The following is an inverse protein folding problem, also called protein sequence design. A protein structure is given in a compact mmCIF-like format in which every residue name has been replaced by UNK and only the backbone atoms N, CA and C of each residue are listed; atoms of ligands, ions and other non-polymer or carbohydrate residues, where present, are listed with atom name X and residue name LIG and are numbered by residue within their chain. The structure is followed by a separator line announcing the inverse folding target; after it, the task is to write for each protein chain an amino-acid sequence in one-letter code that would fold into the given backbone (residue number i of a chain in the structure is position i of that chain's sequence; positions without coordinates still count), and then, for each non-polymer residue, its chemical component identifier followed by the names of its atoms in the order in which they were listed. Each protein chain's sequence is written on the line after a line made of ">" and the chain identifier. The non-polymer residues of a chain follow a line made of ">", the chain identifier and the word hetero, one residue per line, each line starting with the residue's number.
data_IF_280286599713
#
_entry.id   IF_280286599713
#
_cell.length_a   1.000
_cell.length_b   1.000
_cell.length_c   1.000
_cell.angle_alpha   90.00
_cell.angle_beta   90.00
_cell.angle_gamma   90.00
#
_symmetry.space_group_name_H-M   'P 1'
#
loop_
_entity.id
_entity.type
_entity.pdbx_description
1 polymer ?
#
# COMPACT_ATOMS: atom_id res chain seq x y z
N UNK A 1 -31.93 4.73 19.74
CA UNK A 1 -31.45 4.36 19.18
C UNK A 1 -30.34 3.26 19.67
N UNK A 2 -30.18 2.36 19.11
CA UNK A 2 -29.09 1.08 19.62
C UNK A 2 -27.62 1.94 19.90
N UNK A 3 -27.25 1.32 20.76
CA UNK A 3 -25.27 2.49 20.59
C UNK A 3 -25.13 1.81 19.64
N UNK A 4 -24.59 0.85 18.62
CA UNK A 4 -24.63 0.58 17.35
C UNK A 4 -24.51 1.50 16.25
N UNK A 5 -25.99 2.29 16.69
CA UNK A 5 -25.94 2.98 15.69
C UNK A 5 -26.15 4.51 16.13
N UNK A 6 -25.37 4.83 17.40
CA UNK A 6 -25.00 5.85 17.55
C UNK A 6 -23.18 5.90 16.94
N UNK A 7 -22.96 4.84 17.42
CA UNK A 7 -21.46 4.71 16.99
C UNK A 7 -21.15 4.85 15.46
N UNK A 8 -22.49 4.31 14.18
CA UNK A 8 -22.23 4.09 12.73
C UNK A 8 -22.60 5.74 13.16
N UNK A 9 -23.50 6.37 13.00
CA UNK A 9 -23.48 7.86 13.09
C UNK A 9 -22.24 8.61 13.64
N UNK A 10 -21.97 8.29 14.65
CA UNK A 10 -20.67 9.50 15.15
C UNK A 10 -19.43 8.75 13.99
N UNK A 11 -18.90 8.01 13.93
CA UNK A 11 -18.33 7.37 12.63
C UNK A 11 -18.45 7.98 11.08
N UNK A 12 -19.44 7.90 10.82
CA UNK A 12 -20.27 8.58 9.50
C UNK A 12 -19.64 10.27 9.59
N UNK A 13 -20.55 11.01 10.87
CA UNK A 13 -20.37 12.34 11.13
C UNK A 13 -18.75 12.69 10.78
N UNK A 14 -17.51 12.23 11.84
CA UNK A 14 -16.30 12.06 12.25
C UNK A 14 -15.76 11.92 10.61
N UNK A 15 -16.33 10.89 9.68
CA UNK A 15 -15.15 10.87 8.42
C UNK A 15 -15.65 11.66 7.34
N UNK A 16 -17.30 12.32 7.69
CA UNK A 16 -17.17 13.65 7.10
C UNK A 16 -16.22 15.27 7.30
N UNK A 17 -16.94 15.40 8.52
CA UNK A 17 -16.20 16.42 9.05
C UNK A 17 -14.33 15.97 8.51
N UNK A 18 -13.78 14.82 8.92
CA UNK A 18 -12.78 14.91 8.71
C UNK A 18 -12.66 14.89 6.91
N UNK A 19 -12.49 14.96 5.90
CA UNK A 19 -12.90 14.84 4.84
C UNK A 19 -12.94 16.51 4.79
N UNK A 20 -14.26 17.23 5.05
CA UNK A 20 -14.46 18.63 5.17
C UNK A 20 -13.00 19.17 5.15
N UNK A 21 -12.67 18.88 6.54
CA UNK A 21 -11.10 19.66 7.11
C UNK A 21 -10.18 19.35 6.21
N UNK A 22 -9.98 18.04 5.83
CA UNK A 22 -8.92 17.70 4.92
C UNK A 22 -8.95 18.78 3.33
N UNK A 23 -10.14 18.98 2.81
CA UNK A 23 -10.41 20.05 1.52
C UNK A 23 -10.51 21.23 2.06
N UNK A 24 -10.52 21.86 2.80
CA UNK A 24 -10.50 23.34 3.61
C UNK A 24 -8.99 23.56 3.96
N UNK A 25 -8.16 22.36 4.35
CA UNK A 25 -7.06 22.60 5.08
C UNK A 25 -6.15 23.75 4.31
N UNK A 26 -5.17 24.53 4.80
CA UNK A 26 -4.46 25.47 3.94
C UNK A 26 -2.93 25.03 4.20
N UNK A 27 -2.71 23.85 4.35
CA UNK A 27 -1.37 23.60 4.31
C UNK A 27 -1.56 21.99 3.79
N UNK A 28 -0.30 21.85 2.87
CA UNK A 28 -0.36 20.33 2.63
C UNK A 28 0.00 19.34 3.86
N UNK A 29 0.51 19.40 4.92
CA UNK A 29 0.92 19.39 5.95
C UNK A 29 -0.28 18.90 6.81
N UNK A 30 -0.99 19.87 7.14
CA UNK A 30 -2.72 19.63 7.77
C UNK A 30 -3.42 18.38 6.96
N UNK A 31 -3.76 18.90 5.91
CA UNK A 31 -3.96 17.76 4.70
C UNK A 31 -3.93 16.66 4.69
N UNK A 32 -2.60 16.10 5.24
CA UNK A 32 -2.49 14.61 4.75
C UNK A 32 -2.81 14.40 6.67
N UNK A 33 -2.41 14.90 7.51
CA UNK A 33 -2.61 14.24 8.61
C UNK A 33 -3.61 14.36 8.83
N UNK A 34 -5.42 14.95 8.11
CA UNK A 34 -6.31 14.58 7.95
C UNK A 34 -6.36 13.46 7.52
N UNK A 35 -6.11 12.96 6.33
CA UNK A 35 -6.25 12.03 4.99
C UNK A 35 -6.04 10.53 6.29
N UNK A 36 -4.56 10.78 6.83
CA UNK A 36 -4.03 10.00 8.01
C UNK A 36 -5.51 9.07 8.75
N UNK A 37 -5.85 10.52 9.87
CA UNK A 37 -6.72 10.26 10.71
C UNK A 37 -7.99 9.85 9.95
N UNK A 38 -8.58 10.05 8.67
CA UNK A 38 -9.77 9.48 7.80
C UNK A 38 -9.74 8.49 7.10
N UNK A 39 -8.25 7.72 6.94
CA UNK A 39 -8.26 6.38 6.93
C UNK A 39 -8.35 5.56 7.93
N UNK A 40 -7.92 5.79 9.16
CA UNK A 40 -7.98 5.08 10.20
C UNK A 40 -9.37 4.97 10.96
N UNK A 41 -10.05 6.24 10.80
CA UNK A 41 -11.59 6.08 10.67
C UNK A 41 -12.21 5.09 9.72
N UNK A 42 -11.82 5.35 8.59
CA UNK A 42 -12.13 4.47 7.55
C UNK A 42 -11.77 2.44 8.05
N UNK A 43 -10.89 2.44 8.52
CA UNK A 43 -10.51 1.20 8.79
C UNK A 43 -11.41 0.69 10.01
N UNK A 44 -12.03 1.45 11.02
CA UNK A 44 -12.79 1.03 11.95
C UNK A 44 -14.16 0.96 11.05
N UNK A 45 -14.67 1.79 10.23
CA UNK A 45 -15.72 1.66 9.35
C UNK A 45 -15.83 0.54 8.38
N UNK A 46 -14.52 -0.11 8.57
CA UNK A 46 -14.93 -1.33 7.62
C UNK A 46 -14.70 -2.57 8.84
N UNK A 47 -13.92 -2.67 9.86
CA UNK A 47 -14.73 -3.46 10.62
C UNK A 47 -15.94 -3.40 10.86
N UNK A 48 -16.28 -2.33 11.33
CA UNK A 48 -18.17 -2.54 11.34
C UNK A 48 -19.10 -2.89 10.28
N UNK A 49 -18.81 -3.09 9.08
CA UNK A 49 -18.86 -3.62 8.23
C UNK A 49 -18.51 -5.00 8.21
N UNK A 50 -17.86 -5.53 8.57
CA UNK A 50 -17.18 -6.81 8.65
C UNK A 50 -16.70 -7.62 7.57
N UNK A 51 -15.33 -6.07 7.08
CA UNK A 51 -14.71 -6.23 6.67
C UNK A 51 -13.36 -6.20 6.63
N UNK A 52 -12.85 -6.92 7.45
CA UNK A 52 -11.47 -6.86 8.82
C UNK A 52 -10.35 -7.08 7.61
N UNK A 53 -10.18 -7.60 6.51
CA UNK A 53 -9.41 -7.68 5.36
C UNK A 53 -8.81 -6.36 5.28
N UNK A 54 -10.25 -5.63 4.44
CA UNK A 54 -10.00 -4.62 4.11
C UNK A 54 -9.57 -3.41 5.25
N UNK A 55 -10.29 -3.67 6.19
CA UNK A 55 -10.06 -2.76 6.98
C UNK A 55 -8.29 -2.36 7.52
N UNK A 56 -7.40 -3.97 7.43
CA UNK A 56 -6.28 -4.22 7.63
C UNK A 56 -5.91 -3.40 6.48
N UNK A 57 -6.05 -3.69 5.66
CA UNK A 57 -5.21 -2.72 4.42
C UNK A 57 -4.81 -1.85 3.93
N UNK A 58 -6.70 -0.81 4.72
CA UNK A 58 -6.82 0.40 4.87
C UNK A 58 -5.50 1.24 5.90
N UNK A 59 -5.87 0.43 6.79
CA UNK A 59 -5.00 1.01 7.81
C UNK A 59 -3.63 1.13 7.53
N UNK A 60 -3.08 -0.46 6.76
CA UNK A 60 -1.83 -0.13 6.58
C UNK A 60 -1.26 0.46 5.11
N UNK A 61 -1.58 0.16 3.94
CA UNK A 61 -1.51 0.88 2.78
C UNK A 61 -2.56 2.19 2.70
N UNK A 62 -3.37 2.35 3.16
CA UNK A 62 -4.21 4.02 3.07
C UNK A 62 -3.57 4.69 4.13
N UNK A 63 -3.47 4.45 5.35
CA UNK A 63 -3.31 5.71 7.03
C UNK A 63 -1.95 5.77 6.53
N UNK A 64 -1.37 4.57 6.87
CA UNK A 64 0.20 4.13 6.98
C UNK A 64 0.95 4.58 5.96
N UNK A 65 0.96 3.47 5.00
CA UNK A 65 2.04 4.01 4.01
C UNK A 65 1.89 5.40 2.93
N UNK A 66 0.64 5.44 2.28
CA UNK A 66 0.32 6.26 1.46
C UNK A 66 0.31 7.78 1.97
N UNK A 67 -0.23 7.77 3.37
CA UNK A 67 0.22 8.56 4.57
C UNK A 67 2.02 9.33 4.03
N UNK A 68 2.42 8.49 5.00
CA UNK A 68 4.15 8.33 5.18
C UNK A 68 4.52 9.15 3.58
N UNK A 69 4.28 8.38 2.39
CA UNK A 69 4.72 9.29 1.17
C UNK A 69 3.96 10.63 1.05
N UNK A 70 2.67 10.95 1.54
CA UNK A 70 2.20 12.15 1.31
C UNK A 70 3.18 13.23 2.72
N UNK A 71 2.94 12.79 3.62
CA UNK A 71 4.13 13.33 4.69
C UNK A 71 5.37 13.79 4.20
N UNK A 72 6.09 12.80 3.29
CA UNK A 72 7.51 12.90 2.71
C UNK A 72 7.04 14.50 1.52
N UNK A 73 5.85 13.98 0.98
CA UNK A 73 5.63 15.09 -0.06
C UNK A 73 5.45 16.62 -0.12
N UNK A 74 4.57 16.55 1.46
CA UNK A 74 4.35 17.62 2.11
C UNK A 74 5.48 18.40 2.45
N UNK A 75 6.46 17.77 2.99
CA UNK A 75 7.74 18.37 3.69
C UNK A 75 8.34 19.19 2.58
N UNK A 76 8.46 18.19 1.76
CA UNK A 76 9.43 18.88 0.07
C UNK A 76 8.57 19.85 -0.26
N UNK A 77 7.51 20.03 -0.57
CA UNK A 77 6.07 20.94 -1.06
C UNK A 77 6.60 22.21 -0.35
N UNK A 78 6.39 22.28 0.93
CA UNK A 78 6.28 23.04 2.25
C UNK A 78 6.44 24.76 1.59
N UNK A 79 7.93 24.99 0.90
CA UNK A 79 8.40 26.04 0.97
C UNK A 79 7.74 26.84 -0.46
N UNK A 80 6.93 25.84 -1.29
CA UNK A 80 6.41 26.30 -2.59
C UNK A 80 4.65 26.35 -2.09
N UNK A 81 4.56 26.33 -1.38
CA UNK A 81 2.95 26.88 -1.13
C UNK A 81 2.48 27.81 -0.94
N UNK A 82 3.00 28.72 -0.28
CA UNK A 82 2.88 30.35 -0.55
C UNK A 82 2.50 31.03 -1.53
N UNK A 83 3.48 30.24 -2.87
CA UNK A 83 3.46 31.37 -4.01
C UNK A 83 2.20 30.65 -4.76
N UNK A 84 1.68 29.12 -4.86
CA UNK A 84 0.28 28.80 -5.55
C UNK A 84 -0.54 29.28 -4.80
N UNK A 85 -0.37 29.52 -3.91
CA UNK A 85 -1.85 29.93 -2.94
C UNK A 85 -2.80 31.46 -3.70
N UNK A 86 -1.62 32.12 -4.44
CA UNK A 86 -1.82 33.48 -4.62
C UNK A 86 -2.65 33.49 -6.31
N UNK A 87 -2.69 32.29 -7.08
CA UNK A 87 -3.00 32.32 -8.20
C UNK A 87 -4.13 31.03 -8.24
N UNK A 88 -4.72 31.45 -7.19
CA UNK A 88 -5.93 30.60 -7.34
C UNK A 88 -7.67 30.37 -8.97
N UNK A 89 -7.55 29.15 -8.84
CA UNK A 89 -8.60 29.00 -10.33
C UNK A 89 -9.86 30.31 -9.85
N UNK A 90 -9.82 30.92 -11.03
CA UNK A 90 -11.03 31.80 -11.25
C UNK A 90 -12.97 30.83 -10.07
N UNK A 91 -13.54 31.96 -10.02
CA UNK A 91 -14.65 31.76 -9.20
C UNK A 91 -16.03 30.71 -10.15
N UNK A 92 -15.80 30.79 -11.22
CA UNK A 92 -16.45 30.36 -13.23
C UNK A 92 -15.54 28.48 -12.26
N UNK A 93 -14.59 28.41 -12.62
CA UNK A 93 -13.92 27.18 -13.01
C UNK A 93 -14.08 26.34 -11.37
N UNK A 94 -14.30 26.88 -10.29
CA UNK A 94 -14.62 26.39 -9.25
C UNK A 94 -16.06 26.09 -9.33
N UNK A 95 -16.52 26.71 -9.59
CA UNK A 95 -18.36 25.97 -9.31
C UNK A 95 -18.17 25.11 -10.43
N UNK A 96 -18.07 25.04 -12.10
CA UNK A 96 -17.57 24.49 -12.50
C UNK A 96 -17.16 22.47 -11.72
N UNK A 97 -16.18 22.93 -11.44
CA UNK A 97 -15.56 21.72 -10.24
C UNK A 97 -16.37 21.28 -9.51
N UNK A 98 -16.99 21.58 -8.58
CA UNK A 98 -18.21 21.97 -7.90
C UNK A 98 -19.39 20.85 -8.46
N UNK A 99 -19.98 21.62 -9.32
CA UNK A 99 -21.00 20.87 -9.61
C UNK A 99 -20.29 18.98 -10.50
N UNK A 100 -19.21 18.88 -11.16
CA UNK A 100 -19.20 18.10 -11.58
C UNK A 100 -18.71 17.42 -10.57
N UNK A 101 -17.82 17.49 -9.51
CA UNK A 101 -18.39 16.43 -8.11
C UNK A 101 -19.23 16.52 -7.38
N UNK A 102 -20.31 17.27 -7.19
CA UNK A 102 -21.89 17.31 -6.86
C UNK A 102 -22.40 16.45 -8.19
N UNK A 103 -22.88 16.13 -9.28
CA UNK A 103 -22.73 15.33 -10.38
C UNK A 103 -22.29 13.85 -10.30
N UNK A 104 -20.88 13.31 -10.04
CA UNK A 104 -20.39 12.09 -9.11
C UNK A 104 -21.29 11.66 -8.35
N UNK A 105 -20.90 12.43 -7.02
CA UNK A 105 -21.58 11.91 -6.02
C UNK A 105 -23.07 11.40 -6.04
N UNK A 106 -24.01 12.46 -6.47
CA UNK A 106 -25.52 12.14 -6.82
C UNK A 106 -25.54 10.62 -7.94
N UNK A 107 -24.27 10.61 -8.88
CA UNK A 107 -24.67 9.24 -9.26
C UNK A 107 -24.53 8.19 -9.03
N UNK A 108 -23.27 8.00 -7.58
CA UNK A 108 -23.14 6.84 -6.85
C UNK A 108 -24.13 6.68 -5.69
N UNK A 109 -24.71 7.82 -5.60
CA UNK A 109 -25.79 7.74 -4.45
C UNK A 109 -27.24 6.95 -5.18
N UNK A 110 -26.98 7.61 -6.50
CA UNK A 110 -27.83 6.80 -7.35
C UNK A 110 -27.71 5.36 -7.51
N UNK A 111 -26.84 5.06 -7.83
CA UNK A 111 -26.52 3.57 -7.91
C UNK A 111 -26.76 3.20 -7.12
N UNK A 112 -25.95 3.40 -5.50
CA UNK A 112 -26.39 2.59 -4.46
C UNK A 112 -27.87 2.85 -3.92
N UNK A 113 -28.45 3.69 -3.89
CA UNK A 113 -29.84 3.59 -3.85
C UNK A 113 -30.87 3.23 -4.31
N UNK A 114 -30.45 2.78 -5.80
CA UNK A 114 -31.47 2.31 -7.08
C UNK A 114 -31.23 0.89 -7.10
N UNK A 115 -30.26 -0.07 -6.50
CA UNK A 115 -29.53 -1.06 -6.36
C UNK A 115 -31.03 -1.87 -5.82
N UNK A 116 -30.82 -3.28 -6.23
CA UNK A 116 -31.97 -4.21 -6.14
C UNK A 116 -32.11 -4.73 -4.21
N UNK A 117 -33.50 -4.98 -3.91
CA UNK A 117 -32.60 -5.58 -2.85
C UNK A 117 -33.73 -6.70 -2.14
N UNK A 118 -33.06 -7.39 -2.45
CA UNK A 118 -31.66 -7.77 -2.10
C UNK A 118 -30.47 -7.59 -3.31
N UNK A 119 -29.36 -7.24 -3.20
CA UNK A 119 -28.23 -6.62 -3.92
C UNK A 119 -27.93 -7.84 -4.54
N UNK A 120 -27.69 -8.09 -6.08
CA UNK A 120 -27.16 -9.42 -6.99
C UNK A 120 -25.74 -9.46 -6.13
N UNK A 121 -25.72 -10.95 -5.51
CA UNK A 121 -24.05 -11.10 -5.29
C UNK A 121 -24.04 -12.61 -5.57
N UNK A 122 -22.64 -12.91 -5.70
CA UNK A 122 -22.02 -14.14 -5.84
C UNK A 122 -21.56 -14.84 -4.94
N UNK A 123 -21.33 -14.34 -3.49
CA UNK A 123 -21.22 -14.59 -2.20
C UNK A 123 -20.99 -15.87 -2.09
N UNK A 124 -22.86 -16.14 -2.18
CA UNK A 124 -23.46 -17.82 -1.75
C UNK A 124 -22.46 -18.53 -2.54
N UNK A 125 -22.20 -18.26 -3.78
CA UNK A 125 -21.46 -19.52 -4.57
C UNK A 125 -20.13 -19.54 -4.76
N UNK A 126 -19.72 -18.35 -4.01
CA UNK A 126 -18.00 -18.63 -3.43
C UNK A 126 -18.23 -19.36 -2.49
N UNK A 127 -19.21 -18.95 -1.27
CA UNK A 127 -19.06 -19.96 -0.21
C UNK A 127 -18.72 -21.92 -0.27
N UNK A 128 -20.07 -21.51 -0.57
CA UNK A 128 -19.78 -23.47 -1.58
C UNK A 128 -18.72 -23.70 -2.54
N UNK A 129 -17.87 -23.12 -3.19
CA UNK A 129 -16.94 -23.32 -3.59
C UNK A 129 -15.47 -23.41 -3.34
N UNK A 130 -15.81 -22.79 -1.59
CA UNK A 130 -14.59 -22.52 -1.15
C UNK A 130 -13.72 -23.95 -0.61
N UNK A 131 -14.64 -24.68 -0.37
CA UNK A 131 -13.84 -26.13 0.67
C UNK A 131 -13.16 -26.96 -0.32
N UNK A 132 -13.12 -26.75 -1.67
CA UNK A 132 -12.10 -27.48 -1.88
C UNK A 132 -10.97 -26.45 -2.35
N UNK A 133 -10.45 -25.27 -2.55
CA UNK A 133 -9.57 -24.74 -2.16
C UNK A 133 -8.19 -24.60 -0.83
N UNK A 134 -9.34 -25.61 0.34
CA UNK A 134 -8.49 -25.63 1.55
C UNK A 134 -8.80 -24.55 2.37
N UNK A 135 -8.18 -23.22 1.58
CA UNK A 135 -8.82 -22.18 2.48
C UNK A 135 -9.61 -21.98 3.03
N UNK A 136 -9.64 -21.12 4.33
CA UNK A 136 -11.07 -21.06 5.36
C UNK A 136 -11.62 -19.64 4.88
N UNK A 137 -10.83 -18.39 4.50
CA UNK A 137 -10.62 -17.04 4.51
C UNK A 137 -11.21 -16.90 3.47
N UNK A 138 -12.67 -16.62 3.00
CA UNK A 138 -12.97 -16.14 1.97
C UNK A 138 -12.53 -15.44 1.40
N UNK A 139 -12.49 -14.40 1.58
CA UNK A 139 -11.43 -13.19 1.07
C UNK A 139 -10.42 -13.85 0.21
N UNK A 140 -9.36 -14.24 0.46
CA UNK A 140 -8.42 -15.29 0.41
C UNK A 140 -8.52 -16.22 -0.73
N UNK A 141 -9.88 -16.98 -0.51
CA UNK A 141 -10.40 -17.90 -1.55
C UNK A 141 -10.65 -17.33 -2.93
N UNK A 142 -11.52 -15.54 -2.87
CA UNK A 142 -12.09 -14.81 -4.02
C UNK A 142 -10.60 -14.59 -4.65
N UNK A 143 -9.49 -13.71 -4.01
CA UNK A 143 -8.63 -13.26 -4.25
C UNK A 143 -7.48 -14.02 -4.88
N UNK A 144 -7.67 -15.44 -4.70
CA UNK A 144 -6.14 -16.03 -5.16
C UNK A 144 -6.72 -17.82 -5.60
N UNK A 145 -8.12 -17.87 -5.78
CA UNK A 145 -8.71 -18.79 -6.51
C UNK A 145 -9.81 -18.91 -7.37
N UNK A 146 -10.64 -17.90 -7.02
CA UNK A 146 -11.41 -17.41 -8.05
C UNK A 146 -11.38 -16.30 -9.10
N UNK A 147 -10.75 -15.15 -8.38
CA UNK A 147 -10.42 -14.04 -9.31
C UNK A 147 -8.73 -13.30 -8.76
N UNK A 148 -8.16 -14.60 -9.54
CA UNK A 148 -6.66 -14.45 -9.05
C UNK A 148 -5.58 -13.37 -9.52
N UNK A 149 -6.42 -13.86 -11.26
CA UNK A 149 -5.98 -12.37 -12.28
C UNK A 149 -5.84 -11.13 -11.68
N UNK A 150 -6.86 -10.63 -10.46
CA UNK A 150 -6.76 -9.69 -10.34
C UNK A 150 -5.54 -9.12 -9.23
N UNK A 151 -5.72 -9.96 -8.44
CA UNK A 151 -4.42 -10.27 -7.68
C UNK A 151 -2.95 -10.48 -7.90
N UNK A 152 -3.01 -11.62 -9.58
CA UNK A 152 -2.13 -11.44 -10.44
C UNK A 152 -1.25 -9.96 -10.65
N UNK A 153 -2.45 -9.05 -11.48
CA UNK A 153 -2.07 -7.91 -11.72
C UNK A 153 -2.13 -6.97 -11.00
N UNK A 154 -2.64 -7.05 -9.76
CA UNK A 154 -2.19 -6.03 -8.69
C UNK A 154 -0.84 -5.51 -8.40
N UNK A 155 -0.18 -7.19 -8.06
CA UNK A 155 0.95 -7.40 -7.84
C UNK A 155 1.90 -6.68 -8.57
N UNK A 156 1.76 -7.02 -9.68
CA UNK A 156 2.78 -7.20 -11.16
C UNK A 156 2.99 -5.16 -11.27
N UNK A 157 1.28 -4.62 -10.97
CA UNK A 157 1.69 -3.17 -11.44
C UNK A 157 2.71 -2.50 -10.57
N UNK A 158 3.03 -3.03 -9.14
CA UNK A 158 4.16 -2.77 -8.46
C UNK A 158 4.88 -2.24 -8.71
N UNK A 159 6.07 -3.40 -9.59
CA UNK A 159 7.11 -3.28 -9.94
C UNK A 159 7.27 -1.61 -11.17
N UNK A 160 6.60 -1.89 -12.05
CA UNK A 160 6.28 -0.88 -13.00
C UNK A 160 6.39 0.62 -12.45
N UNK A 161 5.39 0.48 -11.62
CA UNK A 161 5.06 1.54 -10.59
C UNK A 161 6.40 2.50 -9.94
N UNK A 162 6.92 1.10 -9.27
CA UNK A 162 8.51 1.82 -8.99
C UNK A 162 9.51 2.18 -9.83
N UNK A 163 9.75 1.20 -11.20
CA UNK A 163 10.19 2.27 -12.39
C UNK A 163 9.83 3.11 -12.66
N UNK A 164 8.63 3.53 -12.47
CA UNK A 164 8.30 4.96 -12.72
C UNK A 164 8.71 5.92 -11.94
N UNK A 165 8.33 5.25 -10.51
CA UNK A 165 9.39 5.98 -9.49
C UNK A 165 10.91 6.66 -9.95
N UNK A 166 11.58 5.18 -10.11
CA UNK A 166 13.23 5.24 -10.90
C UNK A 166 13.06 6.15 -12.02
N UNK A 167 12.34 6.29 -13.15
CA UNK A 167 12.56 7.12 -14.18
C UNK A 167 12.77 8.66 -14.19
N UNK A 168 12.36 8.90 -13.11
CA UNK A 168 12.48 10.26 -12.45
C UNK A 168 14.37 10.97 -11.98
N UNK A 169 14.83 10.30 -11.61
CA UNK A 169 15.67 9.90 -11.40
C UNK A 169 16.88 10.79 -12.60
N UNK A 170 17.57 11.84 -12.37
CA UNK A 170 18.86 12.24 -13.29
C UNK A 170 19.51 10.68 -13.98
N UNK A 171 20.33 10.88 -15.25
CA UNK A 171 21.21 9.68 -15.70
C UNK A 171 22.16 9.38 -15.11
N UNK A 172 22.97 10.39 -14.43
CA UNK A 172 23.88 9.84 -13.31
C UNK A 172 23.48 9.31 -11.78
N UNK A 173 22.21 9.24 -11.47
CA UNK A 173 21.58 8.74 -10.39
C UNK A 173 21.45 7.12 -10.82
N UNK A 174 20.94 6.99 -11.82
CA UNK A 174 20.21 5.25 -12.45
C UNK A 174 21.39 4.38 -11.67
N UNK A 175 22.32 4.26 -11.61
CA UNK A 175 23.59 3.11 -10.77
C UNK A 175 23.55 3.59 -9.25
N UNK A 176 23.04 5.03 -8.90
CA UNK A 176 22.87 4.91 -7.51
C UNK A 176 22.00 4.61 -6.67
N UNK A 177 22.02 4.51 -5.26
CA UNK A 177 20.97 4.45 -4.14
C UNK A 177 19.68 5.56 -4.01
N UNK A 178 18.26 4.41 -3.74
CA UNK A 178 17.09 5.87 -3.48
C UNK A 178 18.09 6.58 -2.44
N UNK A 179 17.52 8.00 -2.70
CA UNK A 179 17.64 8.99 -1.67
C UNK A 179 17.16 10.02 -1.54
N UNK A 180 15.66 9.30 -1.15
CA UNK A 180 14.48 10.30 -0.56
C UNK A 180 14.27 10.56 0.66
N UNK A 181 14.93 9.55 1.46
CA UNK A 181 14.79 9.11 2.71
C UNK A 181 16.46 9.75 3.35
N UNK A 182 16.06 10.81 3.83
CA UNK A 182 17.54 11.47 4.56
C UNK A 182 17.66 10.67 6.12
N UNK A 183 18.77 10.14 6.50
CA UNK A 183 18.64 9.50 7.97
C UNK A 183 18.44 10.47 8.56
N UNK A 184 17.86 10.79 9.62
CA UNK A 184 17.63 12.11 10.52
C UNK A 184 18.94 11.44 11.51
N UNK A 185 19.45 12.70 12.03
CA UNK A 185 20.46 12.88 12.89
C UNK A 185 20.25 11.74 13.91
N UNK A 186 21.71 11.24 14.71
CA UNK A 186 20.92 9.88 15.26
C UNK A 186 21.16 10.34 17.19
N UNK A 187 20.05 9.68 17.50
CA UNK A 187 20.00 9.94 18.61
C UNK A 187 19.07 8.86 19.44
N UNK A 188 19.44 8.33 20.50
CA UNK A 188 18.39 7.02 21.29
C UNK A 188 17.05 6.81 20.54
N UNK A 189 16.28 7.13 21.05
CA UNK A 189 14.85 6.60 21.14
C UNK A 189 14.50 6.28 19.32
N UNK A 190 14.93 6.66 18.59
CA UNK A 190 14.47 6.07 16.95
C UNK A 190 15.79 5.26 16.53
N UNK A 191 16.81 4.96 17.14
CA UNK A 191 17.69 3.85 16.92
C UNK A 191 17.60 2.77 17.63
N UNK A 192 16.68 3.13 19.00
CA UNK A 192 16.22 2.13 19.84
C UNK A 192 15.24 1.48 18.90
N UNK A 193 14.10 1.82 18.85
CA UNK A 193 12.76 1.31 17.92
C UNK A 193 13.43 0.90 17.25
N UNK A 194 14.44 1.43 16.00
CA UNK A 194 14.40 0.96 14.69
C UNK A 194 15.92 -0.57 14.82
N UNK A 195 16.26 -1.29 16.52
CA UNK A 195 16.82 -2.04 16.44
C UNK A 195 16.20 -3.15 17.20
N UNK A 196 14.71 -2.47 18.06
CA UNK A 196 14.05 -3.49 18.83
C UNK A 196 12.75 -3.99 17.92
N UNK A 197 12.16 -3.20 17.21
CA UNK A 197 10.68 -3.56 17.02
C UNK A 197 10.68 -4.56 15.46
N UNK A 198 12.06 -4.16 14.32
CA UNK A 198 12.31 -5.22 13.19
C UNK A 198 11.56 -6.44 13.85
N UNK A 199 12.63 -7.14 14.49
CA UNK A 199 12.22 -8.89 15.06
C UNK A 199 10.77 -9.03 15.09
N UNK A 200 9.81 -8.05 15.85
CA UNK A 200 8.63 -8.80 16.10
C UNK A 200 7.95 -8.12 15.27
N UNK A 201 8.05 -7.10 14.26
CA UNK A 201 7.51 -6.76 12.99
C UNK A 201 7.31 -7.88 11.76
N UNK A 202 8.80 -8.57 11.98
CA UNK A 202 9.14 -9.81 10.96
C UNK A 202 7.95 -10.59 11.34
N UNK A 203 7.98 -11.13 12.67
CA UNK A 203 7.20 -12.13 13.35
C UNK A 203 6.11 -11.65 13.35
N UNK A 204 4.85 -10.52 13.11
CA UNK A 204 3.77 -10.05 13.15
C UNK A 204 3.60 -10.48 11.75
N UNK A 205 4.45 -9.87 10.76
CA UNK A 205 4.28 -9.93 9.40
C UNK A 205 4.23 -11.40 8.61
N UNK A 206 5.05 -12.51 8.94
CA UNK A 206 5.31 -13.80 8.74
C UNK A 206 3.37 -14.49 9.35
N UNK A 207 2.93 -14.16 10.59
CA UNK A 207 2.03 -14.37 11.26
C UNK A 207 0.56 -13.98 10.40
N UNK A 208 0.48 -12.99 10.16
CA UNK A 208 -0.78 -11.83 9.18
C UNK A 208 -0.57 -12.62 7.82
N UNK A 209 0.78 -12.99 7.16
CA UNK A 209 0.54 -14.02 6.02
C UNK A 209 0.37 -15.46 6.47
N UNK A 210 0.36 -16.18 7.02
CA UNK A 210 0.41 -17.51 7.38
C UNK A 210 -1.17 -17.54 7.95
N UNK A 211 -1.58 -16.41 8.73
CA UNK A 211 -3.02 -16.63 8.99
C UNK A 211 -4.23 -16.26 8.50
N UNK A 212 -3.82 -15.75 7.56
CA UNK A 212 -4.55 -14.80 5.82
C UNK A 212 -5.01 -16.28 4.88
N UNK A 213 -4.85 -17.46 5.59
CA UNK A 213 -5.23 -18.44 4.27
C UNK A 213 -6.88 -18.75 5.37
N UNK A 214 -6.70 -18.27 6.64
CA UNK A 214 -7.70 -19.60 7.77
C UNK A 214 -8.26 -17.83 8.02
N UNK A 215 -8.18 -16.97 8.83
CA UNK A 215 -8.54 -15.85 9.29
C UNK A 215 -8.30 -14.20 8.26
N UNK A 216 -8.79 -13.24 9.27
CA UNK A 216 -8.83 -12.06 8.21
C UNK A 216 -6.47 -11.45 8.40
N UNK A 217 -6.31 -11.53 7.37
CA UNK A 217 -4.83 -11.03 6.84
C UNK A 217 -4.19 -11.07 5.77
N UNK A 218 -3.19 -11.79 5.48
CA UNK A 218 -2.75 -11.85 3.64
C UNK A 218 -1.59 -11.13 3.78
N UNK A 219 -1.08 -11.49 2.20
CA UNK A 219 0.28 -10.68 1.48
C UNK A 219 0.45 -9.21 2.13
N UNK A 220 -0.42 -8.23 1.49
CA UNK A 220 -0.52 -7.01 1.51
C UNK A 220 -0.12 -6.32 2.80
N UNK A 221 -0.90 -6.84 3.68
CA UNK A 221 -1.10 -6.25 5.54
C UNK A 221 0.78 -6.57 5.81
N UNK A 222 0.75 -8.24 5.30
CA UNK A 222 2.27 -8.33 6.00
C UNK A 222 3.16 -7.76 5.59
N UNK A 223 3.56 -7.65 4.13
CA UNK A 223 4.37 -6.86 3.19
C UNK A 223 4.22 -5.07 3.42
N UNK A 224 3.48 -4.65 4.06
CA UNK A 224 3.39 -3.22 4.65
C UNK A 224 4.04 -3.33 5.99
N UNK A 225 3.97 -4.40 7.04
CA UNK A 225 4.53 -4.40 7.73
C UNK A 225 5.71 -4.58 8.01
N UNK A 226 6.67 -5.74 7.20
CA UNK A 226 7.74 -5.61 6.71
C UNK A 226 8.42 -4.39 6.34
N UNK A 227 7.77 -4.02 4.98
CA UNK A 227 8.21 -2.49 4.45
C UNK A 227 8.32 -1.42 5.73
N UNK A 228 7.78 -1.09 6.63
CA UNK A 228 7.41 -0.37 7.66
C UNK A 228 8.53 -0.84 8.28
N UNK A 229 9.09 -1.92 9.17
CA UNK A 229 10.41 -1.98 9.94
C UNK A 229 11.47 -1.96 8.94
N UNK A 230 11.54 -2.34 7.61
CA UNK A 230 13.15 -1.78 6.96
C UNK A 230 13.12 -0.52 6.83
N UNK A 231 12.22 0.32 6.32
CA UNK A 231 12.14 1.53 6.27
C UNK A 231 12.33 2.42 7.57
N UNK A 232 11.62 2.27 8.86
CA UNK A 232 12.22 2.49 10.16
C UNK A 232 14.12 2.37 10.37
N UNK A 233 14.48 1.03 10.08
CA UNK A 233 15.95 0.93 10.09
C UNK A 233 16.48 1.78 8.93
N UNK A 234 16.34 2.08 7.87
CA UNK A 234 16.49 3.28 6.74
C UNK A 234 16.71 4.52 7.32
N UNK A 235 15.57 5.29 7.66
CA UNK A 235 15.31 6.31 8.76
C UNK A 235 16.13 6.35 9.73
N UNK A 236 16.40 5.76 10.80
CA UNK A 236 17.18 5.59 11.61
C UNK A 236 18.41 5.47 11.85
N UNK A 237 19.22 5.67 10.27
CA UNK A 237 20.37 5.63 9.58
C UNK A 237 21.37 4.28 9.96
N UNK A 238 20.89 2.85 10.47
CA UNK A 238 21.65 1.53 10.45
C UNK A 238 21.89 0.83 9.21
N UNK A 239 20.95 0.92 8.00
CA UNK A 239 21.57 0.87 7.04
C UNK A 239 21.27 2.20 5.55
N UNK A 240 21.74 1.65 5.25
CA UNK A 240 21.89 2.17 3.07
C UNK A 240 20.78 1.47 2.56
N UNK A 241 19.79 2.34 1.73
CA UNK A 241 19.07 1.45 0.61
C UNK A 241 19.74 0.98 -0.16
N UNK A 242 19.72 -0.21 -0.58
CA UNK A 242 20.50 -1.29 -1.45
C UNK A 242 20.44 -0.65 -3.27
N UNK A 243 21.69 -0.68 -3.67
CA UNK A 243 21.93 -0.09 -4.99
C UNK A 243 20.87 -0.69 -6.07
N UNK A 244 19.98 0.23 -6.86
CA UNK A 244 19.11 -0.78 -7.87
C UNK A 244 19.62 -1.01 -9.16
N UNK A 245 20.70 -1.44 -9.41
CA UNK A 245 21.68 -1.92 -10.26
C UNK A 245 21.81 -3.24 -9.63
N UNK A 246 21.91 -3.83 -7.98
CA UNK A 246 21.63 -5.32 -7.65
C UNK A 246 20.91 -6.39 -8.09
N UNK A 247 21.89 -7.21 -8.89
CA UNK A 247 21.05 -8.37 -8.85
C UNK A 247 20.11 -9.04 -8.38
N UNK A 248 20.60 -9.22 -6.44
CA UNK A 248 19.44 -9.96 -5.39
C UNK A 248 18.29 -8.66 -5.34
N UNK A 249 18.35 -7.39 -5.27
CA UNK A 249 17.57 -6.80 -4.97
C UNK A 249 16.61 -6.55 -6.62
N UNK A 250 16.84 -6.87 -7.85
CA UNK A 250 15.88 -7.01 -8.77
C UNK A 250 15.40 -8.45 -8.75
N UNK A 251 15.96 -9.28 -8.16
CA UNK A 251 15.28 -10.68 -7.93
C UNK A 251 14.38 -10.74 -7.39
N UNK A 252 14.81 -9.99 -6.02
CA UNK A 252 13.42 -9.93 -5.07
C UNK A 252 12.63 -9.01 -5.33
N UNK A 253 12.58 -8.10 -6.08
CA UNK A 253 11.57 -7.22 -6.73
C UNK A 253 10.26 -8.12 -7.78
N UNK A 254 11.10 -8.94 -8.39
CA UNK A 254 10.33 -9.70 -9.37
C UNK A 254 10.02 -11.37 -8.98
N UNK A 255 10.66 -11.72 -8.07
CA UNK A 255 10.50 -12.95 -7.21
C UNK A 255 8.73 -13.49 -7.57
N UNK A 256 8.23 -12.88 -6.38
CA UNK A 256 6.70 -13.00 -6.09
C UNK A 256 5.96 -13.15 -7.47
N UNK A 257 5.91 -12.25 -8.33
CA UNK A 257 5.03 -11.92 -9.58
C UNK A 257 5.38 -13.00 -10.67
N UNK A 258 6.72 -13.26 -10.51
CA UNK A 258 7.39 -14.71 -11.21
C UNK A 258 6.47 -15.83 -11.05
N UNK A 259 7.36 -16.02 -9.68
CA UNK A 259 6.31 -17.24 -9.16
C UNK A 259 4.94 -17.45 -9.39
N UNK A 260 4.43 -16.34 -8.83
CA UNK A 260 2.62 -16.07 -9.61
C UNK A 260 2.31 -16.44 -10.66
N UNK A 261 3.10 -15.94 -11.84
CA UNK A 261 2.89 -16.42 -13.19
C UNK A 261 3.49 -17.58 -13.27
N UNK A 262 4.39 -18.27 -13.03
CA UNK A 262 4.94 -19.85 -13.01
C UNK A 262 3.79 -20.77 -12.87
N UNK A 263 3.31 -20.89 -11.23
CA UNK A 263 2.45 -21.34 -11.04
C UNK A 263 0.96 -21.42 -11.89
N UNK A 264 0.22 -20.00 -11.83
CA UNK A 264 -0.57 -19.90 -12.63
C UNK A 264 -0.16 -21.01 -14.40
N UNK A 265 0.59 -20.61 -15.21
CA UNK A 265 1.10 -21.06 -16.12
C UNK A 265 1.34 -22.48 -15.87
N UNK A 266 1.58 -22.90 -14.79
CA UNK A 266 1.61 -24.77 -14.75
C UNK A 266 0.39 -25.38 -14.54
N UNK A 267 -0.62 -24.73 -13.93
CA UNK A 267 -2.02 -24.87 -13.74
C UNK A 267 -2.48 -25.68 -15.25
N UNK A 268 -1.95 -24.84 -16.28
CA UNK A 268 -2.38 -25.33 -17.54
C UNK A 268 -2.16 -26.62 -17.38
N UNK A 269 -1.27 -27.29 -17.41
CA UNK A 269 -0.85 -29.14 -17.44
C UNK A 269 -1.27 -29.52 -16.63
N UNK A 270 -1.59 -28.94 -15.49
CA UNK A 270 -1.55 -29.64 -14.21
C UNK A 270 -2.92 -29.64 -13.56
N UNK A 271 -4.20 -28.94 -13.94
CA UNK A 271 -5.44 -28.48 -13.30
C UNK A 271 -6.17 -28.01 -14.38
N UNK A 272 -5.63 -28.19 -15.87
CA UNK A 272 -6.71 -27.59 -17.37
C UNK A 272 -6.91 -26.31 -17.58
N UNK A 273 -6.28 -25.48 -17.03
CA UNK A 273 -6.56 -24.32 -17.06
C UNK A 273 -5.20 -23.37 -15.90
N UNK A 274 -5.26 -22.05 -16.58
CA UNK A 274 -4.87 -21.08 -16.35
C UNK A 274 -4.85 -20.70 -14.72
N UNK A 275 -4.08 -20.80 -14.16
CA UNK A 275 -4.11 -20.23 -12.66
C UNK A 275 -5.47 -21.30 -11.77
N UNK A 276 -5.77 -22.72 -11.92
CA UNK A 276 -6.25 -23.54 -11.88
C UNK A 276 -4.95 -24.54 -11.05
N UNK A 277 -5.30 -25.09 -9.82
CA UNK A 277 -4.96 -25.59 -8.64
C UNK A 277 -5.12 -27.41 -8.95
N UNK A 278 -4.03 -28.03 -8.90
CA UNK A 278 -4.30 -29.03 -8.50
C UNK A 278 -5.28 -29.68 -7.67
N UNK A 279 -5.70 -31.01 -7.61
CA UNK A 279 -6.62 -31.12 -6.13
C UNK A 279 -5.89 -31.61 -5.08
N UNK A 280 -6.18 -30.72 -3.87
CA UNK A 280 -5.29 -30.86 -3.04
C UNK A 280 -4.35 -30.26 -2.94
N UNK A 281 -4.00 -29.43 -3.70
CA UNK A 281 -2.99 -28.76 -3.38
C UNK A 281 -3.22 -27.02 -3.35
N UNK A 282 -4.12 -26.77 -3.52
CA UNK A 282 -4.76 -25.10 -3.65
C UNK A 282 -3.92 -24.44 -2.45
N UNK A 283 -4.06 -24.90 -1.39
CA UNK A 283 -3.38 -24.12 0.26
C UNK A 283 -2.22 -23.88 -0.03
N UNK A 284 -1.30 -25.20 -0.52
CA UNK A 284 -0.07 -24.44 -0.36
C UNK A 284 0.56 -24.24 -1.59
N UNK A 285 0.26 -23.68 -2.64
CA UNK A 285 0.48 -23.32 -3.47
C UNK A 285 0.30 -22.06 -3.14
N UNK A 286 -1.13 -21.23 -2.93
CA UNK A 286 -1.66 -20.27 -2.59
C UNK A 286 -0.80 -19.48 -1.26
N UNK A 287 -0.66 -20.40 -0.50
CA UNK A 287 0.83 -20.12 0.44
C UNK A 287 2.14 -19.85 0.12
N UNK A 288 2.24 -20.76 -0.95
CA UNK A 288 3.51 -20.11 -2.07
C UNK A 288 3.54 -18.85 -2.27
N UNK A 289 2.69 -18.58 -3.13
CA UNK A 289 2.85 -17.34 -3.87
C UNK A 289 2.57 -16.26 -2.71
N UNK A 290 2.03 -16.39 -2.03
CA UNK A 290 1.45 -15.42 -0.56
C UNK A 290 2.81 -15.07 -0.54
N UNK A 291 3.47 -16.13 0.46
CA UNK A 291 4.96 -15.66 0.94
C UNK A 291 5.74 -15.14 -0.02
N UNK A 292 6.35 -15.13 -1.21
CA UNK A 292 7.09 -14.86 -2.21
C UNK A 292 6.35 -13.28 -2.58
N UNK A 293 5.27 -13.25 -3.07
CA UNK A 293 4.72 -11.78 -2.83
C UNK A 293 4.56 -10.81 -1.88
N UNK A 294 4.68 -11.75 -0.59
CA UNK A 294 4.84 -10.83 0.62
C UNK A 294 6.27 -9.88 0.53
N UNK A 295 7.47 -10.90 0.35
CA UNK A 295 9.06 -10.95 0.72
C UNK A 295 8.97 -9.23 -1.01
N UNK A 296 8.46 -9.34 -1.81
CA UNK A 296 8.56 -8.81 -3.21
C UNK A 296 7.97 -7.39 -3.04
N UNK A 297 6.94 -7.37 -2.83
CA UNK A 297 5.83 -6.49 -1.92
C UNK A 297 6.40 -5.71 -1.18
N UNK A 298 6.95 -5.94 -0.24
CA UNK A 298 7.76 -5.44 0.65
C UNK A 298 8.84 -4.54 0.29
N UNK A 299 9.65 -5.09 -0.14
CA UNK A 299 10.71 -4.64 -1.08
C UNK A 299 10.81 -3.31 -2.03
N UNK A 300 9.60 -3.77 -2.66
CA UNK A 300 8.78 -2.80 -3.61
C UNK A 300 8.55 -1.50 -2.83
N UNK A 301 7.29 -1.79 -1.54
CA UNK A 301 7.06 -0.51 -1.20
C UNK A 301 8.00 -0.10 -0.42
N UNK A 302 9.10 -0.35 0.57
CA UNK A 302 9.47 0.35 1.32
C UNK A 302 10.67 1.17 0.09
N UNK A 303 11.21 0.69 -1.02
CA UNK A 303 11.62 1.60 -2.14
C UNK A 303 10.62 2.58 -2.67
N UNK A 304 9.64 2.44 -2.92
CA UNK A 304 9.03 3.39 -3.27
C UNK A 304 8.82 4.43 -2.32
N UNK A 305 9.12 3.97 -0.70
CA UNK A 305 9.07 5.00 0.27
C UNK A 305 10.24 5.76 -0.07
N UNK A 306 11.76 4.81 -0.16
CA UNK A 306 12.79 5.40 -0.13
C UNK A 306 13.06 6.43 -1.43
N UNK A 307 12.28 6.11 -2.30
CA UNK A 307 12.01 6.81 -4.06
C UNK A 307 13.09 7.01 -4.64
N UNK A 308 13.34 8.06 -5.79
CA UNK A 308 14.67 7.88 -7.12
C UNK A 308 15.79 7.88 -6.19
N UNK A 309 16.38 6.78 -7.25
CA UNK A 309 18.28 6.82 -7.07
C UNK A 309 18.83 8.43 -7.08
N UNK A 310 19.65 8.46 -6.15
CA UNK A 310 20.44 9.77 -6.86
C UNK A 310 21.91 9.31 -6.95
N UNK A 311 22.74 10.09 -7.46
CA UNK A 311 23.75 9.08 -7.73
C UNK A 311 24.65 9.55 -6.50
N UNK A 312 25.84 8.73 -6.10
CA UNK A 312 27.21 8.96 -4.96
C UNK A 312 27.29 10.26 -5.52
N UNK A 313 27.84 10.91 -4.28
CA UNK A 313 28.26 12.37 -4.13
C UNK A 313 30.03 11.60 -4.62
N UNK A 314 30.04 12.46 -5.46
CA UNK A 314 31.60 12.54 -5.85
C UNK A 314 32.50 12.26 -4.42
N UNK A 315 32.87 12.02 -4.29
CA UNK A 315 34.26 11.84 -2.99
C UNK A 315 35.35 13.17 -3.86
N UNK A 316 34.77 14.04 -2.81
CA UNK A 316 35.58 15.52 -3.29
C UNK A 316 36.77 15.77 -4.07
N UNK A 317 36.95 15.73 -5.37
CA UNK A 317 38.34 16.55 -5.52
C UNK A 317 38.44 17.62 -4.66
N UNK A 318 39.55 17.65 -3.70
CA UNK A 318 40.17 18.05 -2.95
C UNK A 318 40.97 19.34 -3.97
N UNK A 319 40.37 20.22 -4.47
CA UNK A 319 41.40 21.49 -4.97
C UNK A 319 42.32 21.90 -4.29
N UNK A 320 43.52 21.00 -4.40
CA UNK A 320 44.97 21.06 -4.26
C UNK A 320 45.07 22.75 -3.96
N UNK A 321 45.08 23.84 -2.99
CA UNK A 321 45.82 24.98 -3.26
C UNK A 321 46.99 24.68 -3.76
N UNK A 322 47.88 25.24 -4.90
CA UNK A 322 49.00 25.00 -5.24
C UNK A 322 49.50 27.07 -4.74
N UNK A 323 50.76 26.89 -3.91
CA UNK A 323 50.83 28.15 -3.38
C UNK A 323 51.00 29.38 -4.58
#
# INVERSE_FOLDING_TARGET
>A
MTSALVLDAALVLLVLDLAIWITAARSAYGAVVGFVAYGLVMALIWVRLAAVDVALTEAALGSGLTGLLLLGAAARLAPYESAETASGPGRALRLLIGLLCAAVVAGLAAVVLLLPDPAPTLAPKVAENLPPTGVLNPVTGVLLAHRAIDTLLETAVLVPALIGVWSLALDPGWSGRPGSLTPLRTGGPLTLLAQVLPPFGILVAIHLVWVGADDPGGKFQGATVLAAMWVLVLVAGLRRPPCVTSRPLRLVLVLGPLLFIAIGVAGIWLADAFLAYPEGYAKPLILAIEAALTISVAAVLGLLIAGQPTGEPQSGHRSGARP
#
